data_IF_057191523172
#
_entry.id   IF_057191523172
#
_cell.length_a   1.000
_cell.length_b   1.000
_cell.length_c   1.000
_cell.angle_alpha   90.00
_cell.angle_beta   90.00
_cell.angle_gamma   90.00
#
_symmetry.space_group_name_H-M   'P 1'
#
loop_
_entity.id
_entity.type
_entity.pdbx_description
1 polymer ?
#
# COMPACT_ATOMS: atom_id res chain seq x y z
N UNK A 1 -12.24 21.54 12.84
CA UNK A 1 -11.52 22.15 11.54
C UNK A 1 -10.48 23.13 11.25
N UNK A 2 -10.86 24.48 12.47
CA UNK A 2 -10.41 25.86 12.61
C UNK A 2 -9.14 25.63 13.30
N UNK A 3 -8.53 24.69 14.05
CA UNK A 3 -7.50 24.61 14.52
C UNK A 3 -6.22 24.23 14.37
N UNK A 4 -6.47 23.39 13.32
CA UNK A 4 -5.27 22.25 12.68
C UNK A 4 -5.04 23.35 11.52
N UNK A 5 -5.93 24.19 10.85
CA UNK A 5 -5.71 25.03 9.62
C UNK A 5 -4.77 26.30 10.32
N UNK A 6 -5.65 26.61 12.04
CA UNK A 6 -4.56 27.41 12.16
C UNK A 6 -2.93 27.18 12.59
N UNK A 7 -3.10 26.34 12.83
CA UNK A 7 -1.87 25.77 13.62
C UNK A 7 -0.78 25.84 12.29
N UNK A 8 -1.56 25.03 11.18
CA UNK A 8 -0.50 25.08 10.16
C UNK A 8 -0.10 26.22 9.19
N UNK A 9 -0.71 27.22 9.56
CA UNK A 9 -0.54 28.90 9.00
C UNK A 9 0.18 29.20 9.94
N UNK A 10 0.36 29.24 11.18
CA UNK A 10 1.12 29.57 12.35
C UNK A 10 2.19 28.99 12.63
N UNK A 11 2.79 27.56 12.26
CA UNK A 11 3.92 27.08 12.28
C UNK A 11 4.03 26.07 11.15
N UNK A 12 4.36 26.77 10.30
CA UNK A 12 4.06 25.91 8.62
C UNK A 12 5.56 24.87 8.60
N UNK A 13 6.42 25.41 8.98
CA UNK A 13 7.89 24.83 9.39
C UNK A 13 7.70 23.10 10.01
N UNK A 14 7.16 23.10 11.15
CA UNK A 14 6.76 22.40 12.28
C UNK A 14 5.80 21.69 11.35
N UNK A 15 5.01 22.10 10.87
CA UNK A 15 3.71 21.26 10.09
C UNK A 15 4.34 20.75 9.04
N UNK A 16 5.31 21.51 7.80
CA UNK A 16 5.79 20.38 7.08
C UNK A 16 6.81 19.09 7.32
N UNK A 17 7.55 19.50 8.58
CA UNK A 17 8.45 18.59 9.02
C UNK A 17 7.49 17.34 9.65
N UNK A 18 6.54 17.66 10.47
CA UNK A 18 5.38 16.35 10.90
C UNK A 18 4.79 15.59 9.99
N UNK A 19 4.46 16.04 8.88
CA UNK A 19 4.07 15.52 7.40
C UNK A 19 5.13 14.38 6.57
N UNK A 20 6.17 14.83 6.79
CA UNK A 20 7.63 14.27 5.95
C UNK A 20 7.84 13.31 7.18
N UNK A 21 7.89 13.69 8.53
CA UNK A 21 8.12 11.99 9.39
C UNK A 21 7.05 11.56 9.70
N UNK A 22 5.77 12.02 9.62
CA UNK A 22 5.04 10.89 9.92
C UNK A 22 4.56 10.27 8.74
N UNK A 23 4.69 10.91 7.68
CA UNK A 23 4.55 9.58 6.02
C UNK A 23 5.75 8.76 5.96
N UNK A 24 7.25 9.00 6.96
CA UNK A 24 8.66 8.38 6.47
C UNK A 24 7.96 7.09 7.99
N UNK A 25 7.51 7.53 9.14
CA UNK A 25 7.30 6.41 9.99
C UNK A 25 5.97 5.40 9.41
N UNK A 26 5.30 5.71 8.51
CA UNK A 26 3.63 5.22 8.07
C UNK A 26 4.59 4.15 6.92
N UNK A 27 5.39 4.89 5.84
CA UNK A 27 6.69 4.23 4.60
C UNK A 27 7.15 3.07 5.69
N UNK A 28 7.79 3.32 7.03
CA UNK A 28 8.53 2.39 7.13
C UNK A 28 7.72 0.83 7.73
N UNK A 29 6.30 1.18 8.32
CA UNK A 29 5.53 0.21 8.07
C UNK A 29 4.94 0.10 6.44
N UNK A 30 5.09 0.63 5.85
CA UNK A 30 4.61 -0.03 4.55
C UNK A 30 5.50 -0.93 3.89
N UNK A 31 7.08 -1.24 4.45
CA UNK A 31 8.01 -1.50 3.64
C UNK A 31 7.65 -3.13 4.71
N UNK A 32 7.11 -3.29 5.76
CA UNK A 32 6.64 -4.52 6.32
C UNK A 32 5.46 -5.17 5.70
N UNK A 33 4.66 -4.51 5.19
CA UNK A 33 3.27 -5.13 4.73
C UNK A 33 3.86 -5.86 3.15
N UNK A 34 4.52 -4.47 2.13
CA UNK A 34 5.30 -4.83 1.03
C UNK A 34 5.95 -6.28 0.92
N UNK A 35 6.91 -6.33 2.24
CA UNK A 35 8.09 -7.77 1.87
C UNK A 35 7.01 -8.92 3.20
N UNK A 36 5.99 -8.11 3.46
CA UNK A 36 5.85 -10.27 4.29
C UNK A 36 4.12 -10.61 3.61
N UNK A 37 3.35 -9.82 3.34
CA UNK A 37 2.22 -9.74 2.85
C UNK A 37 2.13 -10.89 1.50
N UNK A 38 2.72 -10.66 0.88
CA UNK A 38 3.10 -11.91 -0.31
C UNK A 38 3.67 -13.02 0.21
N UNK A 39 4.30 -13.02 0.70
CA UNK A 39 5.22 -14.53 1.48
C UNK A 39 3.83 -15.15 2.65
N UNK A 40 2.70 -14.33 3.12
CA UNK A 40 2.05 -15.02 4.07
C UNK A 40 1.31 -15.61 3.15
N UNK A 41 0.74 -14.76 2.00
CA UNK A 41 -0.47 -15.66 1.16
C UNK A 41 0.25 -17.01 0.72
N UNK A 42 1.58 -16.92 0.02
CA UNK A 42 2.19 -17.78 -0.50
C UNK A 42 1.86 -18.84 0.50
N UNK A 43 2.65 -19.02 1.51
CA UNK A 43 2.67 -19.93 2.54
C UNK A 43 1.27 -20.76 2.87
N UNK A 44 -0.19 -19.52 2.92
CA UNK A 44 -1.52 -19.80 2.95
C UNK A 44 -1.68 -20.86 1.50
N UNK A 45 -2.01 -20.65 0.47
CA UNK A 45 -2.21 -21.05 -0.74
C UNK A 45 -1.65 -22.50 -0.63
N UNK A 46 -0.20 -22.67 -0.44
CA UNK A 46 0.85 -24.05 0.12
C UNK A 46 0.06 -24.62 0.63
N UNK A 47 -0.50 -24.23 2.12
CA UNK A 47 -1.69 -24.77 3.07
C UNK A 47 -2.73 -25.28 2.36
N UNK A 48 -3.15 -24.73 1.47
CA UNK A 48 -4.53 -24.91 0.86
C UNK A 48 -4.22 -25.85 -0.01
N UNK A 49 -3.85 -26.23 -0.89
CA UNK A 49 -2.99 -26.79 -2.02
C UNK A 49 -3.20 -28.32 -1.23
N UNK A 50 -2.57 -28.13 -0.09
CA UNK A 50 -1.88 -29.48 0.38
C UNK A 50 -2.82 -30.22 1.13
N UNK A 51 -3.93 -29.32 1.89
CA UNK A 51 -5.05 -30.05 2.77
C UNK A 51 -6.19 -30.65 1.76
N UNK A 52 -5.98 -29.83 0.16
CA UNK A 52 -7.07 -29.65 -0.69
C UNK A 52 -6.72 -31.50 -1.44
N UNK A 53 -5.28 -32.15 -1.34
CA UNK A 53 -4.61 -32.78 -1.77
C UNK A 53 -4.46 -34.14 -0.98
N UNK A 54 -5.25 -34.02 -0.17
CA UNK A 54 -4.50 -35.06 1.48
C UNK A 54 -3.50 -35.67 1.24
N UNK A 55 -2.56 -34.47 1.29
CA UNK A 55 -1.26 -34.69 1.87
C UNK A 55 -0.81 -33.89 3.00
N UNK A 56 0.50 -34.41 3.80
CA UNK A 56 0.55 -33.99 5.02
C UNK A 56 0.86 -32.42 4.87
N UNK A 57 0.56 -31.52 5.59
CA UNK A 57 0.96 -30.45 5.83
C UNK A 57 2.15 -30.01 6.66
N UNK A 58 3.42 -29.43 6.34
CA UNK A 58 4.24 -29.25 7.45
C UNK A 58 3.85 -28.50 8.59
N UNK A 59 4.53 -29.09 9.94
CA UNK A 59 4.10 -28.41 10.79
C UNK A 59 4.35 -27.05 10.98
N UNK A 60 3.57 -26.10 12.28
CA UNK A 60 3.55 -24.99 12.34
C UNK A 60 4.81 -24.25 12.67
N UNK A 61 5.38 -23.45 11.46
CA UNK A 61 6.77 -22.91 11.82
C UNK A 61 6.36 -22.31 12.88
N UNK A 62 7.36 -21.00 13.54
CA UNK A 62 7.10 -20.21 14.51
C UNK A 62 6.11 -18.72 13.77
N UNK A 63 5.38 -18.17 14.38
CA UNK A 63 4.13 -17.00 14.23
C UNK A 63 4.78 -15.96 12.96
N UNK A 64 4.11 -16.10 12.19
CA UNK A 64 4.60 -15.12 10.72
C UNK A 64 3.45 -14.38 10.36
N UNK A 65 3.45 -13.18 10.78
CA UNK A 65 2.37 -12.29 10.44
C UNK A 65 2.96 -10.73 10.18
N UNK A 66 2.49 -9.97 10.12
CA UNK A 66 2.59 -8.40 10.15
C UNK A 66 3.26 -8.03 11.54
N UNK A 67 2.57 -8.81 12.33
CA UNK A 67 3.70 -7.91 13.70
C UNK A 67 4.84 -8.62 14.31
N UNK A 68 4.63 -10.03 14.07
CA UNK A 68 5.73 -11.05 14.54
C UNK A 68 6.31 -11.69 13.16
N UNK A 69 7.64 -12.46 13.42
CA UNK A 69 8.57 -11.72 14.36
C UNK A 69 8.68 -10.56 14.23
N UNK A 70 9.42 -9.68 15.53
CA UNK A 70 10.44 -8.18 15.10
C UNK A 70 11.15 -8.18 14.20
N UNK A 71 11.46 -6.82 13.81
CA UNK A 71 12.62 -7.15 12.47
C UNK A 71 14.08 -7.51 13.00
N UNK A 72 14.36 -8.11 11.88
CA UNK A 72 15.37 -8.77 11.78
C UNK A 72 16.46 -8.69 10.73
N UNK A 73 17.53 -8.66 10.80
CA UNK A 73 18.79 -8.92 9.94
C UNK A 73 18.49 -9.99 9.29
N UNK A 74 18.26 -9.77 7.48
CA UNK A 74 17.98 -10.73 6.63
C UNK A 74 19.13 -11.37 6.48
N UNK A 75 20.55 -11.43 7.32
CA UNK A 75 21.85 -11.83 7.24
C UNK A 75 22.61 -12.79 8.33
N UNK A 76 22.52 -11.72 9.20
CA UNK A 76 22.53 -12.11 10.51
C UNK A 76 21.12 -12.35 11.79
N UNK A 77 20.34 -12.29 11.39
CA UNK A 77 18.95 -12.85 12.10
C UNK A 77 19.31 -12.13 13.31
N UNK A 78 19.97 -11.18 13.86
CA UNK A 78 20.00 -10.50 15.04
C UNK A 78 18.67 -9.80 14.92
N UNK A 79 17.88 -9.22 15.85
CA UNK A 79 16.87 -8.56 16.42
C UNK A 79 17.93 -6.88 16.08
N UNK A 80 16.87 -6.67 15.28
CA UNK A 80 17.30 -4.76 15.27
C UNK A 80 16.80 -4.17 16.10
N UNK A 81 17.53 -2.96 16.93
CA UNK A 81 17.32 -2.83 17.83
C UNK A 81 16.18 -0.85 17.38
N UNK A 82 15.34 -0.72 18.24
CA UNK A 82 14.31 0.20 17.78
C UNK A 82 15.11 1.26 17.62
N UNK A 83 16.33 2.04 17.38
CA UNK A 83 16.46 3.21 17.02
C UNK A 83 17.47 2.56 16.01
N UNK A 84 17.24 2.05 15.39
CA UNK A 84 17.88 1.80 13.70
C UNK A 84 17.14 0.88 12.94
N UNK A 85 16.07 1.22 13.77
CA UNK A 85 14.07 1.39 12.97
C UNK A 85 13.86 2.94 12.91
N UNK A 86 14.67 3.89 12.91
CA UNK A 86 14.19 5.14 13.17
C UNK A 86 14.27 6.29 11.49
N UNK A 87 13.17 5.73 10.71
CA UNK A 87 12.98 5.97 9.09
C UNK A 87 14.24 6.99 8.22
N UNK A 88 14.72 6.72 7.29
CA UNK A 88 15.43 7.22 6.82
C UNK A 88 17.06 7.84 7.44
N UNK A 89 17.00 8.28 9.07
CA UNK A 89 17.64 8.50 9.65
C UNK A 89 18.98 7.26 9.87
N UNK A 90 18.67 6.35 10.03
CA UNK A 90 19.05 4.98 10.49
C UNK A 90 19.94 4.66 9.18
N UNK A 91 19.16 4.58 8.32
CA UNK A 91 19.95 4.16 7.03
C UNK A 91 21.12 4.76 6.35
N UNK A 92 20.87 6.16 6.63
CA UNK A 92 21.95 7.12 6.23
C UNK A 92 23.39 7.54 7.67
N UNK A 93 22.56 7.29 8.85
CA UNK A 93 23.82 7.18 9.72
C UNK A 93 24.51 5.95 9.46
N UNK A 94 23.91 4.63 9.29
CA UNK A 94 24.73 3.89 9.38
C UNK A 94 25.27 2.95 7.39
N UNK A 95 25.36 4.34 6.93
CA UNK A 95 25.78 4.03 5.88
C UNK A 95 25.64 3.00 4.69
N UNK A 96 24.09 3.12 4.82
CA UNK A 96 23.07 1.67 4.02
C UNK A 96 23.90 0.17 4.73
N UNK A 97 24.02 0.14 5.95
CA UNK A 97 24.81 -1.35 6.32
C UNK A 97 24.42 -1.61 7.81
N UNK A 98 23.85 -2.68 7.88
CA UNK A 98 23.26 -3.03 8.91
C UNK A 98 24.57 -3.57 10.20
N UNK A 99 23.87 -2.87 11.60
CA UNK A 99 25.09 -2.84 12.70
C UNK A 99 25.36 -3.77 12.98
N UNK A 100 24.79 -5.29 12.98
CA UNK A 100 25.33 -6.18 13.93
C UNK A 100 26.62 -6.45 12.72
N UNK A 101 26.46 -6.69 11.54
CA UNK A 101 27.42 -7.83 10.36
C UNK A 101 28.00 -6.93 9.07
N UNK A 102 27.88 -5.90 9.17
CA UNK A 102 27.94 -4.81 8.33
C UNK A 102 27.17 -5.17 6.82
N UNK A 103 26.41 -6.14 6.56
CA UNK A 103 25.74 -6.62 4.91
C UNK A 103 25.02 -5.28 4.80
N UNK A 104 24.68 -4.95 3.54
CA UNK A 104 24.41 -4.14 3.16
C UNK A 104 22.75 -4.48 3.33
N UNK A 105 22.04 -3.10 3.38
CA UNK A 105 20.57 -2.58 3.46
C UNK A 105 19.58 -2.10 2.07
N UNK A 106 18.88 -3.51 1.97
CA UNK A 106 18.63 -2.65 0.72
C UNK A 106 17.39 -1.53 0.42
N UNK A 107 17.82 -0.76 -0.72
CA UNK A 107 17.92 0.39 -1.13
C UNK A 107 16.08 0.72 -0.72
N UNK A 108 15.33 -0.21 -1.29
CA UNK A 108 13.87 -0.18 -1.24
C UNK A 108 13.29 0.03 0.46
N UNK A 109 14.05 -0.07 1.73
CA UNK A 109 13.45 0.43 3.02
C UNK A 109 13.29 2.04 2.70
N UNK A 110 14.67 2.69 2.54
CA UNK A 110 14.71 4.39 2.49
C UNK A 110 13.73 4.26 1.41
N UNK A 111 13.80 4.02 0.30
CA UNK A 111 12.77 4.36 -1.20
C UNK A 111 11.22 4.89 -0.92
N UNK A 112 10.81 3.78 -0.24
CA UNK A 112 9.78 3.63 0.22
C UNK A 112 9.33 4.61 1.23
N UNK A 113 9.82 4.54 2.45
CA UNK A 113 10.24 5.69 3.28
C UNK A 113 10.00 6.96 2.66
N UNK A 114 10.54 7.56 1.45
CA UNK A 114 11.12 9.08 1.23
C UNK A 114 9.81 8.70 0.18
N UNK A 115 9.41 7.81 -0.54
CA UNK A 115 8.47 8.35 -1.25
C UNK A 115 7.16 8.37 -0.37
N UNK A 116 6.83 7.78 0.46
CA UNK A 116 5.30 7.89 1.63
C UNK A 116 5.64 9.15 1.84
N UNK A 117 6.82 10.00 2.59
CA UNK A 117 7.07 11.01 3.03
C UNK A 117 6.89 12.52 2.06
N UNK A 118 7.13 12.29 0.60
CA UNK A 118 7.10 12.56 -0.41
C UNK A 118 5.60 13.06 -0.74
N UNK A 119 4.95 11.84 -0.75
CA UNK A 119 3.29 11.66 -0.90
C UNK A 119 2.84 12.06 -0.03
N UNK A 120 2.81 11.90 1.02
CA UNK A 120 2.19 12.85 2.35
C UNK A 120 2.30 14.22 2.36
N UNK A 121 3.62 15.15 1.93
CA UNK A 121 3.55 16.08 2.24
C UNK A 121 3.33 16.58 0.72
N UNK A 122 2.96 16.01 -0.21
CA UNK A 122 2.34 16.83 -1.71
C UNK A 122 0.99 16.70 -1.74
N UNK A 123 0.17 15.83 -0.82
CA UNK A 123 -1.26 15.55 -0.97
C UNK A 123 -1.52 16.73 0.10
N UNK A 124 -0.93 16.62 1.02
CA UNK A 124 -0.80 18.29 2.51
C UNK A 124 -0.97 19.45 1.39
N UNK A 125 -0.34 19.29 -0.08
CA UNK A 125 -0.50 20.59 -1.08
C UNK A 125 -1.72 20.68 -1.33
N UNK A 126 -2.83 19.84 -1.74
CA UNK A 126 -3.64 19.79 -2.68
C UNK A 126 -4.74 19.83 -1.51
N UNK A 127 -5.34 19.09 -0.27
CA UNK A 127 -6.39 19.12 0.04
C UNK A 127 -6.09 19.70 2.09
N UNK A 128 -6.49 20.63 2.49
CA UNK A 128 -6.64 21.24 3.54
C UNK A 128 -6.54 20.34 4.37
N UNK A 129 -5.83 20.57 5.76
CA UNK A 129 -5.98 19.78 6.56
C UNK A 129 -7.16 19.18 7.79
N UNK A 130 -8.15 18.03 7.49
CA UNK A 130 -8.75 17.81 7.34
C UNK A 130 -9.23 15.65 7.48
N UNK A 131 -10.23 15.59 7.15
CA UNK A 131 -10.78 13.96 6.84
C UNK A 131 -9.96 13.70 5.56
N UNK A 132 -10.24 14.54 4.70
CA UNK A 132 -9.93 14.58 2.76
C UNK A 132 -8.39 14.78 3.20
N UNK A 133 -7.62 15.11 3.96
CA UNK A 133 -6.49 14.55 3.95
C UNK A 133 -5.74 13.23 4.07
N UNK A 134 -6.52 13.07 5.53
CA UNK A 134 -6.18 11.78 5.84
C UNK A 134 -6.80 10.66 4.66
N UNK A 135 -7.53 10.63 4.31
CA UNK A 135 -8.10 9.61 2.71
C UNK A 135 -7.36 9.91 1.85
N UNK A 136 -6.56 11.09 1.36
CA UNK A 136 -5.20 11.05 0.66
C UNK A 136 -4.63 10.55 1.26
N UNK A 137 -3.96 10.25 2.21
CA UNK A 137 -2.77 9.45 2.91
C UNK A 137 -3.08 8.08 2.74
N UNK A 138 -4.59 7.60 3.18
CA UNK A 138 -5.12 5.83 3.11
C UNK A 138 -4.90 5.48 1.68
N UNK A 139 -5.14 6.43 0.69
CA UNK A 139 -5.49 6.11 -0.46
C UNK A 139 -3.78 5.87 -1.32
N UNK A 140 -2.83 6.91 -1.15
CA UNK A 140 -1.55 6.68 -1.56
C UNK A 140 -0.80 5.76 -1.02
N UNK A 141 -0.99 5.50 0.49
CA UNK A 141 -0.36 4.69 0.84
C UNK A 141 -0.44 2.87 0.30
N UNK A 142 -1.88 2.86 -0.01
CA UNK A 142 -2.61 1.58 -0.54
C UNK A 142 -1.87 1.46 -1.84
N UNK A 143 -2.04 2.70 -2.78
CA UNK A 143 -1.79 2.26 -4.22
C UNK A 143 -0.08 2.02 -4.27
N UNK A 144 0.96 2.77 -3.01
CA UNK A 144 2.11 2.74 -3.01
C UNK A 144 2.27 1.36 -2.84
N UNK A 145 1.92 0.69 -1.99
CA UNK A 145 1.91 -0.70 -1.42
C UNK A 145 1.73 -2.19 -2.46
N UNK A 146 0.88 -1.55 -3.39
CA UNK A 146 0.46 -2.38 -4.27
C UNK A 146 1.42 -2.35 -5.36
N UNK A 147 1.37 -0.91 -5.95
CA UNK A 147 2.89 -0.98 -6.66
C UNK A 147 3.86 -1.42 -6.75
N UNK A 148 4.37 -1.12 -5.53
CA UNK A 148 5.51 -1.89 -5.01
C UNK A 148 5.86 -3.48 -5.26
N UNK A 149 4.02 -4.15 -4.55
CA UNK A 149 4.29 -5.44 -4.67
C UNK A 149 3.98 -6.03 -6.00
N UNK A 150 3.15 -5.40 -6.85
CA UNK A 150 3.06 -5.82 -8.26
C UNK A 150 4.47 -5.65 -9.10
N UNK A 151 5.51 -4.31 -8.65
CA UNK A 151 6.92 -4.48 -9.44
C UNK A 151 7.54 -5.67 -8.68
N UNK A 152 7.24 -6.55 -8.38
CA UNK A 152 8.03 -7.45 -7.67
C UNK A 152 7.66 -9.19 -7.98
N UNK A 153 6.43 -8.94 -7.69
CA UNK A 153 5.58 -10.31 -7.99
C UNK A 153 4.72 -9.99 -9.00
N UNK A 154 3.78 -9.24 -9.30
CA UNK A 154 3.15 -8.95 -10.32
C UNK A 154 1.84 -9.40 -9.81
N UNK A 155 1.57 -9.21 -8.07
CA UNK A 155 0.35 -9.69 -7.78
C UNK A 155 -0.06 -8.55 -7.18
N UNK A 156 -1.49 -8.50 -7.33
CA UNK A 156 -2.62 -7.54 -6.41
C UNK A 156 -3.67 -8.27 -5.85
N UNK A 157 -3.15 -8.44 -4.14
CA UNK A 157 -3.67 -8.85 -3.47
C UNK A 157 -5.35 -8.66 -2.74
N UNK A 158 -6.16 -9.50 -2.99
CA UNK A 158 -7.45 -8.85 -2.71
C UNK A 158 -7.78 -8.43 -1.06
N UNK A 159 -6.74 -9.05 -0.34
CA UNK A 159 -6.53 -8.58 1.11
C UNK A 159 -6.30 -6.59 0.67
N UNK A 160 -6.10 -6.08 -0.35
CA UNK A 160 -5.67 -5.06 -0.55
C UNK A 160 -6.39 -4.17 -1.12
N UNK A 161 -6.96 -4.68 -2.39
CA UNK A 161 -7.68 -4.03 -2.97
C UNK A 161 -9.13 -3.69 -2.82
N UNK A 162 -9.38 -4.84 -2.22
CA UNK A 162 -11.00 -4.71 -1.89
C UNK A 162 -11.27 -3.87 -0.70
N UNK A 163 -10.64 -3.95 0.49
CA UNK A 163 -10.64 -2.60 1.82
C UNK A 163 -10.35 -1.50 1.24
N UNK A 164 -9.41 -1.46 -0.13
CA UNK A 164 -8.97 -0.05 -0.67
C UNK A 164 -10.94 0.31 -1.18
N UNK A 165 -11.41 -0.34 -2.38
CA UNK A 165 -12.18 -0.28 -2.77
C UNK A 165 -13.87 0.06 -2.03
N UNK A 166 -14.38 -0.31 -0.81
CA UNK A 166 -14.62 -0.27 -0.21
C UNK A 166 -14.43 0.73 0.96
N UNK A 167 -13.22 1.02 1.56
CA UNK A 167 -12.63 2.26 1.81
C UNK A 167 -13.01 3.67 1.08
N UNK A 168 -13.12 3.32 -0.25
CA UNK A 168 -13.43 4.69 -0.99
C UNK A 168 -14.55 4.81 -0.82
N UNK A 169 -15.56 3.85 -1.23
CA UNK A 169 -16.88 3.93 -1.12
C UNK A 169 -17.53 5.00 0.23
N UNK A 170 -17.15 4.33 1.19
CA UNK A 170 -17.40 4.50 2.41
C UNK A 170 -16.89 5.93 2.93
N UNK A 171 -16.00 6.58 2.36
CA UNK A 171 -15.22 7.43 2.29
C UNK A 171 -15.95 8.92 1.73
N UNK A 172 -15.93 8.57 0.22
CA UNK A 172 -17.14 9.61 -0.40
C UNK A 172 -18.80 9.26 0.05
N UNK A 173 -19.45 8.71 1.17
CA UNK A 173 -20.23 9.20 1.59
C UNK A 173 -20.69 10.32 1.95
N UNK A 174 -19.80 11.07 2.44
CA UNK A 174 -19.34 13.08 3.16
C UNK A 174 -19.17 13.26 1.73
N UNK A 175 -19.18 12.65 0.37
CA UNK A 175 -18.53 13.39 -0.76
C UNK A 175 -17.49 13.95 -0.70
N UNK A 176 -16.43 13.52 0.07
CA UNK A 176 -14.98 14.44 0.40
C UNK A 176 -14.25 14.83 -1.08
N UNK A 177 -13.65 14.01 -1.93
CA UNK A 177 -13.43 13.59 -3.11
C UNK A 177 -14.17 13.78 -4.36
N UNK A 178 -15.30 13.05 -4.39
CA UNK A 178 -16.32 12.85 -5.19
C UNK A 178 -17.67 12.57 -4.93
N UNK A 179 -18.52 12.82 -5.54
CA UNK A 179 -20.11 12.78 -5.10
C UNK A 179 -20.42 10.76 -4.92
N UNK A 180 -20.94 10.21 -3.90
CA UNK A 180 -21.42 8.65 -3.79
C UNK A 180 -21.41 7.90 -4.94
N UNK A 181 -22.69 8.96 -5.61
CA UNK A 181 -23.12 8.32 -7.47
C UNK A 181 -21.91 8.24 -8.13
N UNK A 182 -21.12 9.42 -8.16
CA UNK A 182 -19.74 9.22 -9.11
C UNK A 182 -19.17 7.67 -8.98
N UNK A 183 -18.97 7.78 -6.95
CA UNK A 183 -17.90 7.00 -6.92
C UNK A 183 -18.37 5.40 -7.02
N UNK A 184 -19.85 5.17 -7.15
CA UNK A 184 -20.11 3.76 -7.29
C UNK A 184 -20.57 3.95 -8.96
N UNK A 185 -20.52 4.46 -9.70
CA UNK A 185 -20.35 4.78 -11.15
C UNK A 185 -19.23 4.62 -11.53
N UNK A 186 -17.89 4.96 -11.15
CA UNK A 186 -16.83 4.94 -11.22
C UNK A 186 -16.42 3.60 -10.97
N UNK A 187 -16.45 3.10 -9.53
CA UNK A 187 -16.14 1.47 -9.15
C UNK A 187 -16.74 0.62 -10.60
N UNK A 188 -18.28 0.59 -10.26
CA UNK A 188 -18.60 -0.28 -11.64
C UNK A 188 -18.03 -0.33 -12.90
N UNK A 189 -17.74 1.12 -13.20
CA UNK A 189 -17.28 1.22 -14.93
C UNK A 189 -15.76 0.69 -14.92
N UNK A 190 -15.05 1.03 -13.51
CA UNK A 190 -13.89 0.38 -14.03
C UNK A 190 -13.76 -0.88 -13.77
N UNK A 191 -14.45 -1.51 -13.11
CA UNK A 191 -14.65 -3.25 -13.16
C UNK A 191 -14.53 -3.64 -14.26
N UNK A 192 -16.13 -3.06 -14.77
CA UNK A 192 -16.57 -3.92 -16.52
C UNK A 192 -15.84 -3.39 -17.60
N UNK A 193 -15.46 -2.23 -17.51
CA UNK A 193 -14.39 -1.80 -18.47
C UNK A 193 -13.65 -3.10 -19.12
N UNK A 194 -12.69 -3.13 -17.70
CA UNK A 194 -11.39 -4.13 -17.85
C UNK A 194 -12.12 -5.33 -18.01
N UNK A 195 -12.69 -5.84 -17.45
CA UNK A 195 -13.66 -7.08 -17.20
C UNK A 195 -14.45 -7.33 -18.95
N UNK A 196 -15.41 -6.53 -19.59
CA UNK A 196 -15.30 -6.76 -21.05
C UNK A 196 -14.59 -6.71 -21.84
N UNK A 197 -13.27 -6.04 -22.05
CA UNK A 197 -12.50 -5.84 -22.37
C UNK A 197 -11.44 -7.49 -22.62
N UNK A 198 -11.65 -8.23 -21.28
CA UNK A 198 -10.93 -9.34 -21.19
C UNK A 198 -11.30 -10.44 -21.80
N UNK A 199 -12.65 -10.66 -21.55
CA UNK A 199 -13.48 -11.43 -22.63
C UNK A 199 -13.71 -11.25 -24.04
N UNK A 200 -14.09 -9.94 -24.40
CA UNK A 200 -13.55 -9.50 -25.87
C UNK A 200 -12.56 -10.36 -26.17
N UNK A 201 -11.17 -9.87 -25.70
CA UNK A 201 -10.01 -10.72 -26.15
C UNK A 201 -9.84 -12.18 -25.91
N UNK A 202 -10.74 -12.44 -24.66
CA UNK A 202 -10.43 -13.95 -24.35
C UNK A 202 -11.57 -15.09 -25.67
N UNK A 203 -12.62 -14.02 -25.90
CA UNK A 203 -12.87 -15.14 -26.90
C UNK A 203 -12.79 -14.64 -28.17
N UNK A 204 -11.78 -13.61 -28.97
CA UNK A 204 -10.95 -13.36 -30.10
C UNK A 204 -9.87 -14.20 -29.82
N UNK A 205 -8.77 -14.57 -28.74
CA UNK A 205 -7.47 -14.83 -28.87
C UNK A 205 -7.62 -16.62 -28.47
N UNK A 206 -8.67 -16.55 -27.56
CA UNK A 206 -8.44 -17.75 -26.52
C UNK A 206 -7.38 -18.08 -25.23
N UNK A 207 -6.82 -16.84 -25.04
CA UNK A 207 -6.08 -16.72 -24.15
C UNK A 207 -6.68 -15.73 -23.06
N UNK A 208 -5.45 -15.70 -21.81
CA UNK A 208 -6.20 -14.83 -20.91
C UNK A 208 -5.27 -13.96 -21.35
N UNK A 209 -5.78 -12.60 -21.27
CA UNK A 209 -5.03 -11.52 -21.34
C UNK A 209 -4.71 -10.94 -19.95
N UNK A 210 -5.49 -10.83 -19.19
CA UNK A 210 -5.16 -9.73 -18.06
C UNK A 210 -5.34 -10.20 -16.71
N UNK A 211 -5.00 -10.18 -15.72
CA UNK A 211 -5.25 -10.53 -14.40
C UNK A 211 -6.49 -9.50 -13.51
N UNK A 212 -7.25 -10.48 -13.01
CA UNK A 212 -8.27 -10.08 -12.24
C UNK A 212 -8.40 -9.03 -11.16
N UNK A 213 -6.47 -9.34 -11.05
CA UNK A 213 -6.28 -7.75 -10.02
C UNK A 213 -6.09 -6.64 -10.49
N UNK A 214 -6.39 -6.68 -11.90
CA UNK A 214 -6.09 -5.03 -12.43
C UNK A 214 -7.55 -4.93 -12.25
N UNK A 215 -9.05 -5.25 -12.29
CA UNK A 215 -10.26 -5.19 -12.56
C UNK A 215 -10.78 -4.83 -11.00
N UNK A 216 -10.26 -5.01 -10.31
CA UNK A 216 -10.98 -4.35 -8.79
C UNK A 216 -9.48 -3.39 -8.29
N UNK A 217 -8.67 -3.33 -8.72
CA UNK A 217 -7.71 -2.23 -8.82
C UNK A 217 -8.45 -0.66 -9.38
N UNK A 218 -9.16 -1.20 -10.56
CA UNK A 218 -9.26 -0.24 -11.21
C UNK A 218 -10.76 0.45 -10.80
N UNK A 219 -11.86 -0.32 -10.09
CA UNK A 219 -12.87 -0.20 -9.40
C UNK A 219 -12.34 0.30 -8.25
N UNK A 220 -11.62 0.21 -7.83
CA UNK A 220 -11.13 0.98 -5.99
C UNK A 220 -10.74 2.16 -6.63
N UNK A 221 -9.90 2.36 -7.75
CA UNK A 221 -9.44 3.90 -8.02
C UNK A 221 -10.95 4.88 -8.56
N UNK A 222 -12.11 3.90 -9.33
CA UNK A 222 -13.20 4.66 -9.40
C UNK A 222 -13.69 5.54 -8.76
N UNK A 223 -13.99 4.31 -7.21
CA UNK A 223 -14.80 4.46 -6.03
C UNK A 223 -13.71 5.86 -5.48
N UNK A 224 -12.72 6.28 -5.36
CA UNK A 224 -11.99 7.26 -4.72
C UNK A 224 -12.13 8.36 -5.55
N UNK A 225 -11.78 8.34 -6.70
CA UNK A 225 -11.54 9.47 -8.07
C UNK A 225 -13.12 9.58 -8.70
N UNK A 226 -14.11 8.97 -9.15
CA UNK A 226 -15.01 8.91 -9.72
C UNK A 226 -14.88 8.46 -11.16
N UNK A 227 -16.29 8.31 -11.88
CA UNK A 227 -15.41 7.82 -13.50
C UNK A 227 -14.81 8.45 -14.63
N UNK A 228 -14.90 10.14 -14.18
CA UNK A 228 -14.13 10.77 -14.98
C UNK A 228 -13.29 10.77 -14.93
N UNK A 229 -12.47 10.40 -13.87
CA UNK A 229 -10.67 10.06 -13.54
C UNK A 229 -10.52 8.73 -14.40
N UNK A 230 -10.84 7.87 -14.28
CA UNK A 230 -10.52 6.43 -15.12
C UNK A 230 -9.74 6.97 -16.24
N UNK A 231 -10.38 7.26 -17.84
CA UNK A 231 -9.54 7.39 -18.40
C UNK A 231 -8.00 8.36 -18.19
N UNK A 232 -7.77 8.88 -17.09
CA UNK A 232 -6.59 9.43 -17.01
C UNK A 232 -5.94 8.72 -16.27
N UNK A 233 -5.75 7.57 -15.84
CA UNK A 233 -5.17 6.74 -14.66
C UNK A 233 -4.62 5.29 -15.48
#
# INVERSE_FOLDING_TARGET
MTLLVAFSSTYPIIWWFGLGATGAIVGSFLNVVICRLPVMLEKHWQREALLQLSLPSPEPTARFNLVLPHSRCPYCHTPVAARDNIPLLSFLLLKGKARCCGAPISAQYPLVEAATAALFVLTARVFPPGLALCGAWVFVSFLLILAVIDYHRQLLPDLLTLPLLWIGLLFNLQSYFVSLPQATIGAVAGYLCLWCLFWLFKLLTGKDALGYGDFKLLAALGAWLGWQALPHV
#
